data_IF_019920988334
#
_entry.id   IF_019920988334
#
_cell.length_a   1.000
_cell.length_b   1.000
_cell.length_c   1.000
_cell.angle_alpha   90.00
_cell.angle_beta   90.00
_cell.angle_gamma   90.00
#
_symmetry.space_group_name_H-M   'P 1'
#
loop_
_entity.id
_entity.type
_entity.pdbx_description
1 polymer ?
#
# COMPACT_ATOMS: atom_id res chain seq x y z
N UNK A 1 5.31 -62.30 -7.27
CA UNK A 1 4.02 -62.50 -7.54
C UNK A 1 3.01 -62.64 -7.01
N UNK A 2 2.97 -61.63 -5.64
CA UNK A 2 2.85 -60.47 -6.16
C UNK A 2 2.76 -59.68 -4.67
N UNK A 3 3.19 -58.45 -4.58
CA UNK A 3 2.63 -57.01 -4.30
C UNK A 3 1.10 -56.99 -3.37
N UNK A 4 1.53 -56.60 -1.91
CA UNK A 4 0.32 -56.05 -1.43
C UNK A 4 0.92 -55.02 -0.76
N UNK A 5 1.81 -54.04 -1.15
CA UNK A 5 1.81 -52.52 -0.60
C UNK A 5 0.38 -51.89 -0.38
N UNK A 6 0.26 -52.06 0.87
CA UNK A 6 -0.88 -51.56 1.45
C UNK A 6 -0.69 -50.38 1.77
N UNK A 7 -1.73 -49.46 0.94
CA UNK A 7 -1.50 -47.85 1.78
C UNK A 7 -1.62 -47.84 2.83
N UNK A 8 -1.00 -47.10 3.65
CA UNK A 8 -0.88 -46.68 5.15
C UNK A 8 -2.19 -46.01 5.23
N UNK A 9 -3.23 -46.93 5.85
CA UNK A 9 -4.76 -45.95 5.80
C UNK A 9 -4.27 -44.90 6.48
N UNK A 10 -4.24 -43.10 6.28
CA UNK A 10 -3.93 -42.38 7.19
C UNK A 10 -5.04 -42.45 7.83
N UNK A 11 -4.76 -42.21 8.94
CA UNK A 11 -6.00 -42.27 10.44
C UNK A 11 -6.54 -40.99 10.21
N UNK A 12 -7.99 -41.29 10.11
CA UNK A 12 -8.97 -40.15 10.30
C UNK A 12 -8.49 -38.92 11.03
N UNK A 13 -7.88 -39.56 12.14
CA UNK A 13 -7.40 -37.99 13.42
C UNK A 13 -6.18 -37.17 12.16
N UNK A 14 -4.86 -37.76 11.82
CA UNK A 14 -4.23 -37.37 11.21
C UNK A 14 -4.75 -36.75 10.05
N UNK A 15 -5.80 -36.81 8.86
CA UNK A 15 -6.09 -36.25 8.20
C UNK A 15 -6.76 -35.16 8.32
N UNK A 16 -7.57 -35.10 9.83
CA UNK A 16 -8.17 -33.83 10.66
C UNK A 16 -7.09 -32.72 10.62
N UNK A 17 -5.74 -33.08 11.69
CA UNK A 17 -4.93 -32.44 12.06
C UNK A 17 -4.28 -31.70 10.58
N UNK A 18 -4.00 -32.35 9.63
CA UNK A 18 -3.78 -31.67 8.50
C UNK A 18 -4.64 -30.43 8.28
N UNK A 19 -6.03 -31.08 8.03
CA UNK A 19 -6.88 -30.27 7.43
C UNK A 19 -6.42 -28.73 8.30
N UNK A 20 -6.63 -28.90 9.66
CA UNK A 20 -6.95 -27.81 10.58
C UNK A 20 -5.30 -26.71 10.25
N UNK A 21 -4.35 -27.40 10.11
CA UNK A 21 -3.18 -27.42 9.76
C UNK A 21 -2.81 -26.27 8.26
N UNK A 22 -3.88 -26.73 7.34
CA UNK A 22 -4.32 -25.96 5.93
C UNK A 22 -4.60 -25.04 5.76
N UNK A 23 -5.81 -25.28 6.86
CA UNK A 23 -6.73 -23.96 6.93
C UNK A 23 -5.89 -22.72 7.58
N UNK A 24 -5.17 -23.18 8.80
CA UNK A 24 -4.41 -22.14 9.62
C UNK A 24 -3.33 -21.29 8.53
N UNK A 25 -2.84 -22.03 7.64
CA UNK A 25 -1.95 -21.79 6.86
C UNK A 25 -2.34 -20.92 5.91
N UNK A 26 -3.50 -20.89 5.31
CA UNK A 26 -4.32 -20.75 4.14
C UNK A 26 -5.10 -19.23 4.94
N UNK A 27 -5.04 -19.46 6.01
CA UNK A 27 -5.71 -17.83 6.64
C UNK A 27 -5.09 -17.05 6.75
N UNK A 28 -3.23 -17.63 7.33
CA UNK A 28 -2.38 -16.57 7.10
C UNK A 28 -2.12 -16.27 5.33
N UNK A 29 -1.76 -16.90 5.34
CA UNK A 29 -1.99 -16.29 3.33
C UNK A 29 -2.67 -15.10 3.23
N UNK A 30 -3.82 -15.17 3.76
CA UNK A 30 -5.04 -14.56 3.17
C UNK A 30 -4.74 -12.86 4.18
N UNK A 31 -4.06 -13.38 5.42
CA UNK A 31 -4.06 -12.22 5.90
C UNK A 31 -2.81 -11.27 5.45
N UNK A 32 -1.53 -12.02 5.42
CA UNK A 32 -0.37 -11.26 4.33
C UNK A 32 -1.24 -10.65 3.45
N UNK A 33 -1.33 -11.39 2.59
CA UNK A 33 -2.27 -10.29 1.15
C UNK A 33 -2.99 -9.68 1.00
N UNK A 34 -4.32 -9.65 2.22
CA UNK A 34 -4.68 -8.57 2.80
C UNK A 34 -3.45 -7.04 2.95
N UNK A 35 -2.78 -7.76 3.88
CA UNK A 35 -2.03 -6.53 4.22
C UNK A 35 -1.44 -5.85 3.14
N UNK A 36 -0.56 -6.83 2.36
CA UNK A 36 -0.01 -6.31 0.49
C UNK A 36 -0.92 -5.46 0.06
N UNK A 37 -2.25 -6.21 0.05
CA UNK A 37 -3.31 -5.09 -0.91
C UNK A 37 -3.42 -3.82 -0.59
N UNK A 38 -3.75 -3.61 0.91
CA UNK A 38 -3.44 -2.39 1.76
C UNK A 38 -2.43 -1.80 1.69
N UNK A 39 -1.23 -1.91 1.95
CA UNK A 39 -0.09 -1.05 1.12
C UNK A 39 -0.27 -0.80 0.05
N UNK A 40 -0.12 -1.36 -0.97
CA UNK A 40 -0.11 -1.12 -2.28
C UNK A 40 -1.18 -0.25 -2.88
N UNK A 41 -2.47 -0.18 -1.65
CA UNK A 41 -3.55 0.48 -2.17
C UNK A 41 -2.85 1.97 -1.61
N UNK A 42 -2.67 2.07 -0.51
CA UNK A 42 -2.13 3.68 0.07
C UNK A 42 -0.76 4.37 -0.82
N UNK A 43 -0.11 3.43 -1.05
CA UNK A 43 0.95 3.64 -2.59
C UNK A 43 0.55 4.31 -3.59
N UNK A 44 -0.22 3.64 -3.97
CA UNK A 44 -1.40 3.85 -5.22
C UNK A 44 -2.19 5.44 -4.67
N UNK A 45 -2.61 5.50 -3.62
CA UNK A 45 -3.05 6.59 -3.48
C UNK A 45 -1.82 8.00 -3.50
N UNK A 46 -1.09 7.65 -3.18
CA UNK A 46 0.10 8.79 -3.00
C UNK A 46 0.75 9.08 -4.17
N UNK A 47 0.58 7.96 -5.19
CA UNK A 47 1.48 8.39 -6.42
C UNK A 47 -0.43 9.23 -7.51
N UNK A 48 -1.30 8.78 -6.58
CA UNK A 48 -2.11 10.05 -7.29
C UNK A 48 -2.27 11.15 -7.22
N UNK A 49 -1.64 11.29 -5.52
CA UNK A 49 -1.71 12.82 -5.45
C UNK A 49 -0.81 13.75 -5.78
N UNK A 50 0.21 13.32 -6.78
CA UNK A 50 1.28 13.49 -7.30
C UNK A 50 0.81 13.68 -8.85
N UNK A 51 0.21 12.61 -9.21
CA UNK A 51 -0.67 13.08 -10.37
C UNK A 51 -1.92 14.75 -10.11
N UNK A 52 -2.29 14.35 -9.37
CA UNK A 52 -3.05 15.95 -9.09
C UNK A 52 -2.21 16.70 -8.73
N UNK A 53 -1.28 17.11 -8.15
CA UNK A 53 -0.33 18.38 -8.09
C UNK A 53 -0.21 18.84 -9.33
N UNK A 54 0.05 17.66 -10.20
CA UNK A 54 0.94 17.80 -11.99
C UNK A 54 -0.33 18.46 -12.31
N UNK A 55 -1.82 17.78 -12.41
CA UNK A 55 -2.85 18.56 -13.21
C UNK A 55 -2.95 20.08 -12.58
N UNK A 56 -3.25 19.97 -11.38
CA UNK A 56 -3.38 21.46 -10.89
C UNK A 56 -2.19 22.73 -11.62
N UNK A 57 -0.99 21.97 -11.06
CA UNK A 57 -0.01 23.26 -12.01
C UNK A 57 -0.45 23.46 -13.31
N UNK A 58 -0.62 22.39 -14.18
CA UNK A 58 -0.60 22.61 -15.49
C UNK A 58 -1.97 23.16 -15.92
N UNK A 59 -2.76 22.94 -15.09
CA UNK A 59 -4.42 24.09 -14.65
C UNK A 59 -3.96 25.91 -14.92
N UNK A 60 -3.22 25.79 -13.43
CA UNK A 60 -2.83 27.07 -13.20
C UNK A 60 -1.91 27.72 -14.00
N UNK A 61 -0.93 26.89 -14.99
CA UNK A 61 0.02 27.84 -16.18
C UNK A 61 -0.81 28.10 -17.45
N UNK A 62 -1.78 27.21 -17.53
CA UNK A 62 -2.79 27.09 -18.59
C UNK A 62 -3.72 28.66 -18.21
N UNK A 63 -4.36 28.79 -17.19
CA UNK A 63 -5.06 30.15 -16.93
C UNK A 63 -3.94 31.46 -16.91
N UNK A 64 -2.89 31.36 -16.86
CA UNK A 64 -1.66 32.07 -16.36
C UNK A 64 -1.91 32.65 -17.80
N UNK A 65 -1.34 31.59 -18.76
CA UNK A 65 -1.19 31.87 -20.07
C UNK A 65 -2.23 32.43 -20.61
N UNK A 66 -3.61 32.40 -20.23
CA UNK A 66 -5.15 32.93 -21.09
C UNK A 66 -4.68 34.35 -20.65
N UNK A 67 -4.61 34.04 -19.64
CA UNK A 67 -4.73 36.16 -19.09
C UNK A 67 -3.55 37.19 -19.18
N UNK A 68 -2.65 36.54 -19.59
CA UNK A 68 -0.89 37.03 -20.02
C UNK A 68 -1.82 37.48 -21.83
N UNK A 69 -2.20 36.21 -22.55
CA UNK A 69 -2.61 36.91 -23.53
C UNK A 69 -3.62 37.85 -23.76
N UNK A 70 -4.84 37.47 -22.75
CA UNK A 70 -5.80 39.22 -22.88
C UNK A 70 -5.13 40.14 -22.64
N UNK A 71 -4.23 40.03 -22.05
CA UNK A 71 -3.63 41.09 -21.49
C UNK A 71 -2.75 42.22 -22.56
N UNK A 72 -2.10 41.28 -23.11
CA UNK A 72 -1.56 41.55 -24.39
C UNK A 72 -2.33 42.10 -25.71
N UNK A 73 -3.47 41.13 -25.97
CA UNK A 73 -4.32 41.65 -26.80
C UNK A 73 -5.16 42.94 -26.42
N UNK A 74 -5.27 43.32 -25.25
CA UNK A 74 -5.38 44.80 -24.57
C UNK A 74 -4.43 45.65 -25.14
N UNK A 75 -3.13 45.42 -24.57
CA UNK A 75 -2.34 46.38 -25.23
C UNK A 75 -2.25 46.61 -26.51
N UNK A 76 -1.83 45.58 -27.32
CA UNK A 76 -1.95 45.83 -28.72
C UNK A 76 -3.04 46.80 -29.55
N UNK A 77 -4.12 47.55 -28.86
CA UNK A 77 -5.30 47.78 -29.06
C UNK A 77 -5.54 49.13 -28.59
N UNK A 78 -4.09 50.23 -28.03
CA UNK A 78 -3.92 51.30 -27.38
C UNK A 78 -2.48 51.77 -27.90
N UNK A 79 -3.04 52.68 -28.61
CA UNK A 79 -2.21 53.51 -29.11
C UNK A 79 -0.91 53.74 -28.84
N UNK A 80 -0.35 54.11 -27.60
CA UNK A 80 0.77 54.59 -26.84
C UNK A 80 0.79 53.23 -25.56
N UNK A 81 1.64 52.38 -26.01
CA UNK A 81 2.34 50.98 -25.27
C UNK A 81 2.54 51.46 -23.96
N UNK A 82 1.49 51.69 -22.88
CA UNK A 82 1.75 52.72 -21.37
C UNK A 82 2.42 51.75 -20.55
N UNK A 83 3.40 52.07 -19.92
CA UNK A 83 3.93 51.59 -18.48
C UNK A 83 3.10 51.12 -17.33
N UNK A 84 1.57 51.35 -17.35
CA UNK A 84 0.43 50.94 -16.63
C UNK A 84 0.47 48.80 -17.38
N UNK A 85 0.61 48.80 -18.67
CA UNK A 85 0.37 47.09 -18.67
C UNK A 85 1.86 46.39 -18.42
N UNK A 86 2.84 46.93 -18.39
CA UNK A 86 4.22 46.13 -18.18
C UNK A 86 3.98 46.11 -16.37
N UNK A 87 3.31 46.77 -15.53
CA UNK A 87 3.20 46.98 -14.76
C UNK A 87 2.20 45.72 -13.83
N UNK A 88 0.93 46.24 -15.00
CA UNK A 88 -0.43 44.89 -14.90
C UNK A 88 0.01 42.93 -15.11
N UNK A 89 1.15 43.08 -16.23
CA UNK A 89 1.85 41.93 -16.11
C UNK A 89 2.33 41.00 -14.99
N UNK A 90 3.68 42.41 -14.45
CA UNK A 90 4.50 42.07 -13.32
C UNK A 90 3.30 41.59 -11.88
N UNK A 91 2.39 42.40 -12.14
CA UNK A 91 1.46 41.76 -10.76
C UNK A 91 0.72 40.54 -11.44
N UNK A 92 0.46 40.05 -12.20
CA UNK A 92 -0.69 39.07 -12.95
C UNK A 92 0.56 37.97 -12.43
N UNK A 93 1.76 38.13 -13.07
CA UNK A 93 2.82 37.12 -12.73
C UNK A 93 2.98 36.86 -11.21
N UNK A 94 3.59 37.99 -10.77
CA UNK A 94 3.54 37.61 -9.64
C UNK A 94 2.54 37.15 -8.42
N UNK A 95 1.25 36.98 -8.81
CA UNK A 95 0.14 36.05 -8.21
C UNK A 95 0.21 35.16 -7.71
N UNK A 96 0.36 34.84 -9.83
CA UNK A 96 0.65 33.33 -10.23
C UNK A 96 1.37 32.77 -9.72
N UNK A 97 2.78 33.43 -9.40
CA UNK A 97 3.92 32.50 -8.91
C UNK A 97 3.69 32.46 -7.79
N UNK A 98 3.36 33.54 -6.46
CA UNK A 98 3.25 33.17 -5.16
C UNK A 98 1.69 32.22 -4.87
N UNK A 99 0.83 31.82 -5.26
CA UNK A 99 -0.19 31.31 -5.49
C UNK A 99 0.69 29.63 -5.77
N UNK A 100 1.14 29.48 -6.98
CA UNK A 100 2.12 27.93 -7.09
C UNK A 100 3.07 27.84 -6.01
N UNK A 101 3.43 28.91 -5.42
CA UNK A 101 4.78 28.56 -4.49
C UNK A 101 3.81 28.00 -3.05
N UNK A 102 3.08 28.69 -2.91
CA UNK A 102 1.85 28.28 -1.34
C UNK A 102 1.35 27.06 -2.16
N UNK A 103 0.86 26.56 -3.23
CA UNK A 103 0.27 25.21 -3.26
C UNK A 103 1.21 24.32 -3.41
N UNK A 104 2.54 24.48 -3.99
CA UNK A 104 4.05 23.61 -4.09
C UNK A 104 4.18 23.33 -2.66
N UNK A 105 4.00 24.32 -1.60
CA UNK A 105 4.65 24.09 -0.11
C UNK A 105 2.80 23.26 0.43
N UNK A 106 2.22 23.46 0.45
CA UNK A 106 0.97 22.80 1.04
C UNK A 106 0.98 21.59 0.23
N UNK A 107 0.91 21.39 -0.65
CA UNK A 107 1.39 19.79 -1.40
C UNK A 107 2.64 18.91 -0.61
N UNK A 108 3.53 20.19 -0.69
CA UNK A 108 5.07 19.02 0.00
C UNK A 108 4.56 18.73 1.26
N UNK A 109 3.89 19.60 2.28
CA UNK A 109 3.66 19.31 3.83
C UNK A 109 2.73 17.64 3.84
N UNK A 110 1.42 17.99 2.71
CA UNK A 110 0.65 16.80 2.51
C UNK A 110 1.74 15.82 2.11
N UNK A 111 2.17 15.17 1.05
CA UNK A 111 2.79 14.57 1.05
C UNK A 111 3.96 13.92 1.76
N UNK A 112 4.54 15.37 2.75
CA UNK A 112 5.55 13.93 3.46
C UNK A 112 4.81 14.09 5.12
N UNK A 113 3.62 14.22 5.25
CA UNK A 113 2.99 13.86 6.40
C UNK A 113 2.13 12.48 6.06
N UNK A 114 1.88 12.36 4.79
CA UNK A 114 1.15 10.59 4.29
C UNK A 114 2.13 9.75 4.47
N UNK A 115 3.29 10.20 3.68
CA UNK A 115 4.63 9.34 3.35
C UNK A 115 4.92 8.59 4.83
N UNK A 116 5.27 9.57 5.78
CA UNK A 116 5.32 9.38 7.60
C UNK A 116 4.65 8.60 7.81
N UNK A 117 3.21 9.06 7.57
CA UNK A 117 1.88 8.16 7.90
C UNK A 117 1.78 6.75 7.62
N UNK A 118 2.21 6.24 5.89
CA UNK A 118 2.11 5.10 5.59
C UNK A 118 3.62 4.34 6.07
N UNK A 119 4.71 5.02 6.29
CA UNK A 119 6.01 4.34 6.50
C UNK A 119 5.82 4.00 8.09
N UNK A 120 5.00 4.99 9.06
CA UNK A 120 4.82 4.05 10.28
C UNK A 120 4.16 3.24 10.41
N UNK A 121 2.87 3.27 9.73
CA UNK A 121 1.77 2.12 9.39
C UNK A 121 2.64 0.61 9.46
N UNK A 122 3.54 0.71 8.03
CA UNK A 122 3.71 -0.18 7.21
C UNK A 122 4.84 -0.86 8.18
N UNK A 123 5.75 0.08 9.65
CA UNK A 123 6.38 -1.11 10.48
C UNK A 123 5.37 -1.77 11.27
N UNK A 124 4.64 -0.87 11.85
CA UNK A 124 3.48 -1.29 12.98
C UNK A 124 2.77 -2.93 11.91
N UNK A 125 2.67 -2.60 11.07
CA UNK A 125 1.85 -3.86 10.33
C UNK A 125 3.14 -5.30 10.27
N UNK A 126 4.39 -4.78 10.19
CA UNK A 126 5.23 -5.71 10.19
C UNK A 126 5.43 -6.40 11.19
N UNK A 127 6.03 -5.46 12.65
CA UNK A 127 5.85 -6.44 13.41
C UNK A 127 4.61 -6.75 13.78
N UNK A 128 3.24 -6.39 13.37
CA UNK A 128 2.11 -7.42 13.75
C UNK A 128 1.92 -8.49 13.47
N UNK A 129 2.45 -8.65 11.67
CA UNK A 129 2.68 -9.58 11.04
C UNK A 129 3.55 -10.79 11.05
N UNK A 130 4.64 -10.15 12.34
CA UNK A 130 6.06 -11.55 13.14
C UNK A 130 5.20 -11.93 13.58
N UNK A 131 4.25 -11.01 14.58
CA UNK A 131 3.77 -11.79 15.90
C UNK A 131 3.13 -12.43 15.89
N UNK A 132 2.09 -12.48 14.78
CA UNK A 132 1.09 -13.43 14.08
C UNK A 132 1.30 -15.09 13.39
N UNK A 133 2.64 -14.47 12.74
CA UNK A 133 3.45 -15.64 12.15
C UNK A 133 3.45 -16.59 13.39
N UNK A 134 4.53 -16.02 14.49
CA UNK A 134 5.21 -16.12 15.45
C UNK A 134 4.04 -17.78 16.25
N UNK A 135 3.06 -16.63 16.22
CA UNK A 135 1.78 -17.26 17.31
C UNK A 135 1.45 -18.62 16.31
N UNK A 136 1.07 -18.41 15.09
CA UNK A 136 0.66 -19.53 13.99
C UNK A 136 1.59 -20.48 14.06
N UNK A 137 2.75 -20.34 14.07
CA UNK A 137 4.00 -21.36 14.12
C UNK A 137 3.69 -21.89 15.28
N UNK A 138 3.92 -21.21 16.27
CA UNK A 138 3.75 -22.14 17.91
C UNK A 138 2.71 -22.69 17.59
N UNK A 139 1.23 -22.11 17.30
CA UNK A 139 0.06 -23.02 17.69
C UNK A 139 -0.10 -24.52 16.41
N UNK A 140 0.66 -24.42 15.59
CA UNK A 140 0.81 -25.55 14.80
C UNK A 140 1.90 -26.54 14.98
N UNK A 141 2.94 -25.81 15.98
CA UNK A 141 3.82 -27.12 16.34
C UNK A 141 3.03 -27.81 17.67
N UNK A 142 2.19 -27.26 18.25
CA UNK A 142 1.92 -27.91 19.31
C UNK A 142 0.75 -28.91 18.75
N UNK A 143 0.16 -28.43 17.52
CA UNK A 143 -0.71 -29.60 16.80
C UNK A 143 0.23 -30.92 16.79
N UNK A 144 1.74 -30.77 15.69
CA UNK A 144 2.32 -31.44 14.90
C UNK A 144 3.05 -32.54 16.33
N UNK A 145 3.08 -31.85 17.37
CA UNK A 145 3.89 -32.56 18.74
C UNK A 145 2.96 -33.33 19.14
N UNK A 146 1.44 -33.10 19.69
CA UNK A 146 0.18 -33.37 19.81
C UNK A 146 0.16 -34.85 18.88
N UNK A 147 0.07 -34.92 17.81
CA UNK A 147 -0.14 -36.25 16.47
C UNK A 147 1.33 -37.01 16.55
N UNK A 148 2.12 -36.44 16.90
CA UNK A 148 3.22 -37.33 16.68
C UNK A 148 3.48 -38.15 17.89
N UNK A 149 3.22 -37.58 19.42
CA UNK A 149 2.75 -38.27 20.59
C UNK A 149 2.01 -39.15 20.67
N UNK A 150 1.02 -39.43 19.62
CA UNK A 150 -0.33 -39.96 19.53
C UNK A 150 0.36 -41.30 18.80
N UNK A 151 0.79 -40.84 17.54
CA UNK A 151 1.64 -42.19 16.71
C UNK A 151 2.98 -42.70 17.72
N UNK A 152 3.25 -42.15 18.50
CA UNK A 152 4.31 -43.08 19.56
C UNK A 152 3.79 -43.57 20.39
N UNK A 153 2.44 -43.19 21.19
CA UNK A 153 1.70 -44.19 21.88
C UNK A 153 1.29 -45.51 21.17
N UNK A 154 1.01 -45.29 20.19
CA UNK A 154 -0.54 -46.39 19.58
C UNK A 154 0.64 -48.07 18.83
N UNK A 155 1.88 -47.76 18.92
CA UNK A 155 3.41 -49.14 18.50
C UNK A 155 3.74 -50.02 20.03
N UNK A 156 2.88 -49.95 21.05
CA UNK A 156 3.44 -51.20 21.94
C UNK A 156 3.10 -52.46 21.59
N UNK A 157 4.01 -52.96 21.22
CA UNK A 157 3.74 -54.65 20.31
C UNK A 157 2.75 -54.71 21.71
N UNK A 158 1.88 -55.50 20.86
CA UNK A 158 1.23 -57.28 21.82
C UNK A 158 2.07 -58.17 22.22
N UNK A 159 2.76 -58.00 23.26
CA UNK A 159 3.82 -59.20 23.28
C UNK A 159 2.52 -60.25 23.62
N UNK A 160 2.86 -61.62 23.22
CA UNK A 160 2.04 -63.01 23.46
C UNK A 160 1.98 -63.84 25.08
#
# INVERSE_FOLDING_TARGET
MSDHDTPSTTDPFTSFFDAQRRAVEQSQRLFHQSVEFQRRSMRTMADGMEASQSLQKKSTDVTRTAVEAYLDAMEASVPMGAPMFESMHAVVRGQFEASNDISDQTWDAMRAGMEDGVETYDDLLEDYLAAVDDSVEAFVGTLDEFDASREGHGHAPADD
#
